data_IF_516953355396
#
_entry.id   IF_516953355396
#
_cell.length_a   1.000
_cell.length_b   1.000
_cell.length_c   1.000
_cell.angle_alpha   90.00
_cell.angle_beta   90.00
_cell.angle_gamma   90.00
#
_symmetry.space_group_name_H-M   'P 1'
#
loop_
_entity.id
_entity.type
_entity.pdbx_description
1 polymer ?
#
# COMPACT_ATOMS: atom_id res chain seq x y z
N UNK A 1 12.60 20.20 3.48
CA UNK A 1 10.93 20.12 3.53
C UNK A 1 10.11 19.25 2.35
N UNK A 2 10.00 18.26 2.86
CA UNK A 2 9.63 17.18 2.03
C UNK A 2 8.34 17.13 1.77
N UNK A 3 7.86 16.90 0.44
CA UNK A 3 6.27 16.79 0.39
C UNK A 3 6.21 15.33 -0.62
N UNK A 4 5.25 14.31 0.01
CA UNK A 4 4.94 12.40 -0.87
C UNK A 4 3.83 12.86 -1.12
N UNK A 5 4.04 12.33 -2.25
CA UNK A 5 2.00 12.56 -3.25
C UNK A 5 1.89 10.86 -2.97
N UNK A 6 1.27 10.23 -3.17
CA UNK A 6 0.99 9.01 -3.50
C UNK A 6 -0.65 9.14 -4.14
N UNK A 7 -0.04 8.38 -5.53
CA UNK A 7 -0.60 8.53 -6.98
C UNK A 7 -0.71 7.94 -7.84
N UNK A 8 -1.86 7.51 -8.83
CA UNK A 8 -1.54 6.12 -9.89
C UNK A 8 -1.08 7.37 -11.04
N UNK A 9 -0.06 6.35 -11.55
CA UNK A 9 0.33 7.04 -12.46
C UNK A 9 -0.16 7.78 -13.67
N UNK A 10 -1.37 7.25 -14.02
CA UNK A 10 -2.79 8.15 -14.73
C UNK A 10 -2.88 9.34 -14.72
N UNK A 11 -2.71 9.53 -12.96
CA UNK A 11 -2.73 11.17 -12.51
C UNK A 11 -2.10 11.98 -13.01
N UNK A 12 -0.84 11.19 -13.05
CA UNK A 12 0.49 12.54 -12.94
C UNK A 12 0.60 12.88 -14.63
N UNK A 13 -0.12 14.16 -14.64
CA UNK A 13 -1.17 15.00 -15.72
C UNK A 13 0.08 16.30 -16.31
N UNK A 14 0.16 16.89 -16.92
CA UNK A 14 0.72 17.66 -16.86
C UNK A 14 0.76 18.91 -16.29
N UNK A 15 -0.71 19.35 -16.51
CA UNK A 15 -0.70 20.62 -15.07
C UNK A 15 -0.69 20.15 -13.52
N UNK A 16 -0.60 19.13 -13.23
CA UNK A 16 0.20 18.45 -11.76
C UNK A 16 1.62 18.82 -11.74
N UNK A 17 2.41 18.32 -13.22
CA UNK A 17 3.80 18.83 -13.48
C UNK A 17 4.07 19.99 -13.01
N UNK A 18 3.33 20.69 -14.14
CA UNK A 18 3.71 22.23 -13.95
C UNK A 18 3.03 23.09 -12.68
N UNK A 19 2.23 22.14 -11.41
CA UNK A 19 1.94 23.09 -10.01
C UNK A 19 3.32 22.60 -9.64
N UNK A 20 3.76 21.45 -9.31
CA UNK A 20 4.67 21.39 -8.78
C UNK A 20 6.12 22.24 -9.39
N UNK A 21 6.39 22.17 -10.81
CA UNK A 21 7.12 23.38 -10.84
C UNK A 21 7.16 24.65 -10.64
N UNK A 22 5.80 25.38 -9.99
CA UNK A 22 5.81 26.46 -9.66
C UNK A 22 5.89 26.49 -8.31
N UNK A 23 5.58 25.45 -7.53
CA UNK A 23 5.44 24.99 -6.08
C UNK A 23 7.07 24.82 -5.58
N UNK A 24 7.82 24.31 -6.06
CA UNK A 24 9.01 23.94 -5.62
C UNK A 24 10.29 24.71 -7.00
N UNK A 25 10.35 25.61 -7.45
CA UNK A 25 11.09 25.90 -8.46
C UNK A 25 12.78 26.00 -8.34
N UNK A 26 12.91 25.57 -7.82
CA UNK A 26 14.40 25.60 -7.11
C UNK A 26 15.16 23.80 -6.54
N UNK A 27 13.90 23.32 -5.81
CA UNK A 27 13.99 21.88 -5.62
C UNK A 27 14.30 21.12 -6.86
N UNK A 28 15.06 20.06 -6.09
CA UNK A 28 15.60 18.61 -6.97
C UNK A 28 14.18 17.74 -6.71
N UNK A 29 13.99 17.04 -7.71
CA UNK A 29 12.96 16.27 -7.60
C UNK A 29 13.32 14.40 -7.93
N UNK A 30 13.17 13.73 -6.80
CA UNK A 30 13.04 11.98 -7.28
C UNK A 30 11.80 11.80 -7.47
N UNK A 31 11.51 10.90 -8.67
CA UNK A 31 10.36 10.47 -8.84
C UNK A 31 10.66 8.87 -8.72
N UNK A 32 9.95 8.02 -7.86
CA UNK A 32 9.89 6.49 -7.68
C UNK A 32 8.69 5.86 -7.92
N UNK A 33 8.82 5.25 -8.56
CA UNK A 33 7.83 4.12 -9.36
C UNK A 33 7.93 3.18 -8.66
N UNK A 34 7.00 2.07 -8.14
CA UNK A 34 7.03 0.88 -7.57
C UNK A 34 5.91 0.40 -7.94
N UNK A 35 6.20 -0.93 -8.67
CA UNK A 35 4.80 -2.01 -9.32
C UNK A 35 4.65 -2.60 -7.73
N UNK A 36 3.19 -2.04 -6.78
CA UNK A 36 2.61 -2.54 -5.94
C UNK A 36 2.77 -4.40 -5.94
N UNK A 37 3.20 -5.03 -5.90
CA UNK A 37 3.00 -6.35 -5.99
C UNK A 37 2.71 -6.71 -4.13
N UNK A 38 1.45 -6.97 -4.23
CA UNK A 38 1.06 -6.61 -2.54
C UNK A 38 1.46 -8.06 -2.19
N UNK A 39 1.27 -9.22 -3.01
CA UNK A 39 2.14 -10.31 -2.66
C UNK A 39 3.54 -10.41 -2.23
N UNK A 40 4.23 -9.75 -2.99
CA UNK A 40 5.45 -9.22 -2.39
C UNK A 40 5.62 -8.64 -1.10
N UNK A 41 5.23 -7.71 -0.79
CA UNK A 41 4.80 -7.22 0.76
C UNK A 41 4.47 -7.97 1.79
N UNK A 42 3.44 -8.77 1.46
CA UNK A 42 2.78 -9.91 2.21
C UNK A 42 3.93 -10.91 2.53
N UNK A 43 4.37 -10.95 1.07
CA UNK A 43 5.93 -12.21 1.21
C UNK A 43 7.15 -11.82 1.96
N UNK A 44 6.66 -10.27 2.56
CA UNK A 44 8.27 -10.10 3.13
C UNK A 44 8.87 -10.51 3.73
N UNK A 45 8.42 -11.01 4.82
CA UNK A 45 8.43 -11.18 6.45
C UNK A 45 7.77 -12.57 6.23
N UNK A 46 8.58 -13.63 6.73
CA UNK A 46 8.16 -14.86 6.84
C UNK A 46 7.06 -15.72 7.49
N UNK A 47 7.51 -14.77 9.14
CA UNK A 47 6.59 -14.94 9.90
C UNK A 47 4.89 -14.46 9.72
N UNK A 48 5.04 -13.60 8.76
CA UNK A 48 3.97 -12.96 8.03
C UNK A 48 3.69 -13.94 7.11
N UNK A 49 4.14 -14.17 6.40
CA UNK A 49 3.63 -15.60 5.36
C UNK A 49 2.96 -16.62 6.32
N UNK A 50 3.50 -17.28 7.01
CA UNK A 50 3.21 -18.36 7.72
C UNK A 50 1.97 -17.75 8.39
N UNK A 51 1.57 -17.11 8.78
CA UNK A 51 0.08 -16.76 9.94
C UNK A 51 -0.26 -16.76 8.40
N UNK A 52 -0.17 -16.18 7.48
CA UNK A 52 -1.43 -15.89 6.36
C UNK A 52 -1.70 -17.40 5.68
N UNK A 53 -0.44 -18.17 5.58
CA UNK A 53 -0.59 -19.72 5.05
C UNK A 53 -1.96 -20.59 5.60
N UNK A 54 -1.49 -20.31 7.13
CA UNK A 54 -2.13 -20.63 8.46
C UNK A 54 -3.55 -20.49 8.16
N UNK A 55 -3.96 -19.06 8.21
CA UNK A 55 -5.38 -18.09 7.95
C UNK A 55 -5.92 -18.60 6.79
N UNK A 56 -5.37 -19.17 5.86
CA UNK A 56 -6.22 -19.85 4.46
C UNK A 56 -6.38 -20.88 4.47
N UNK A 57 -5.31 -21.64 5.11
CA UNK A 57 -6.01 -23.56 5.57
C UNK A 57 -6.99 -22.98 6.28
N UNK A 58 -6.99 -22.24 7.64
CA UNK A 58 -7.93 -22.27 8.30
C UNK A 58 -9.66 -22.28 7.89
N UNK A 59 -9.13 -21.24 6.64
CA UNK A 59 -10.57 -20.99 5.91
C UNK A 59 -11.21 -22.25 5.32
N UNK A 60 -9.90 -22.66 4.18
CA UNK A 60 -10.75 -23.83 3.36
C UNK A 60 -11.14 -25.09 4.29
N UNK A 61 -10.66 -24.78 5.47
CA UNK A 61 -11.30 -26.11 6.55
C UNK A 61 -12.09 -25.56 6.96
N UNK A 62 -12.68 -24.37 6.84
CA UNK A 62 -13.66 -24.03 7.42
C UNK A 62 -13.78 -23.77 9.27
N UNK A 63 -12.77 -23.68 9.68
CA UNK A 63 -12.06 -23.07 11.12
C UNK A 63 -12.13 -21.79 10.99
N UNK A 64 -13.63 -21.20 11.23
CA UNK A 64 -13.95 -19.51 11.29
C UNK A 64 -13.63 -19.64 12.89
N UNK A 65 -14.14 -18.34 12.99
CA UNK A 65 -15.00 -17.63 13.99
C UNK A 65 -15.42 -16.15 13.89
N UNK A 66 -16.74 -16.38 14.13
CA UNK A 66 -17.41 -15.18 13.98
C UNK A 66 -17.71 -14.73 15.15
N UNK A 67 -17.65 -13.11 14.40
CA UNK A 67 -17.29 -11.86 15.35
C UNK A 67 -18.47 -10.26 14.82
N UNK A 68 -19.32 -9.75 15.21
CA UNK A 68 -19.96 -8.61 15.14
C UNK A 68 -18.42 -7.65 15.09
N UNK A 69 -18.25 -6.38 14.30
CA UNK A 69 -17.55 -5.44 14.04
C UNK A 69 -17.07 -4.83 15.53
N UNK A 70 -18.33 -4.91 16.48
CA UNK A 70 -18.57 -4.33 17.79
C UNK A 70 -17.84 -5.13 18.46
N UNK A 71 -17.35 -6.20 18.45
CA UNK A 71 -16.52 -7.47 19.30
C UNK A 71 -15.17 -6.78 19.01
N UNK A 72 -15.12 -6.09 17.67
CA UNK A 72 -13.40 -6.28 17.41
C UNK A 72 -12.58 -5.12 18.30
N UNK A 73 -12.95 -4.01 18.98
CA UNK A 73 -12.04 -3.15 19.62
C UNK A 73 -11.46 -2.13 19.37
N UNK A 74 -11.98 -1.97 17.27
CA UNK A 74 -11.05 -1.47 16.33
C UNK A 74 -10.97 -0.11 16.22
#
# INVERSE_FOLDING_TARGET
>A
MQAVYHTNVNELSLSFLEMLKKQFANAKVDIIIRHNDETDYLNSSEKNRELLEKAIQEVEQSKLISKDIEDLNL
#
